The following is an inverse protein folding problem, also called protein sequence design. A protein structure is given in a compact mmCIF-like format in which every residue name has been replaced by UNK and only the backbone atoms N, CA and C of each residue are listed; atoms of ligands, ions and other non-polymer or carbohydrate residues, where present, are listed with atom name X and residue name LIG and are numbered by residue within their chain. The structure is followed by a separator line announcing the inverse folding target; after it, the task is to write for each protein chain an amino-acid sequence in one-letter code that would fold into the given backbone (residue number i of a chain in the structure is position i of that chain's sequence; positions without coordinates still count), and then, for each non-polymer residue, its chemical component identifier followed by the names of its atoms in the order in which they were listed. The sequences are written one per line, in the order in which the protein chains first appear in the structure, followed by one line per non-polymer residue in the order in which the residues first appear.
data_IF_254026858826
#
_entry.id   IF_254026858826
#
_cell.length_a   1.000
_cell.length_b   1.000
_cell.length_c   1.000
_cell.angle_alpha   90.00
_cell.angle_beta   90.00
_cell.angle_gamma   90.00
#
_symmetry.space_group_name_H-M   'P 1'
#
loop_
_entity.id
_entity.type
_entity.pdbx_description
1 polymer ?
#
# COMPACT_ATOMS: atom_id res chain seq x y z
N UNK A 1 -12.58 -4.25 9.34
CA UNK A 1 -14.26 -4.46 8.52
C UNK A 1 -14.77 -4.83 9.65
N UNK A 2 -16.24 -4.71 9.52
CA UNK A 2 -17.46 -5.16 10.49
C UNK A 2 -18.45 -6.08 10.07
N UNK A 3 -18.72 -7.10 10.73
CA UNK A 3 -19.73 -7.75 10.35
C UNK A 3 -21.27 -7.12 10.90
N UNK A 4 -22.09 -6.62 10.63
CA UNK A 4 -23.46 -6.63 10.56
C UNK A 4 -24.51 -8.03 10.43
N UNK A 5 -25.14 -8.11 11.94
CA UNK A 5 -26.73 -8.62 11.66
C UNK A 5 -27.70 -7.87 11.69
N UNK A 6 -27.92 -7.52 11.02
CA UNK A 6 -29.40 -6.89 10.77
C UNK A 6 -30.56 -7.31 11.96
N UNK A 7 -31.18 -6.64 12.98
CA UNK A 7 -32.68 -7.01 13.22
C UNK A 7 -33.65 -7.71 12.55
N UNK A 8 -33.64 -7.45 11.31
CA UNK A 8 -34.50 -7.80 10.10
C UNK A 8 -33.82 -7.88 8.49
N UNK A 9 -33.26 -8.96 8.19
CA UNK A 9 -32.68 -8.98 6.77
C UNK A 9 -31.12 -9.55 6.60
N UNK A 10 -30.55 -10.05 5.66
CA UNK A 10 -29.11 -10.41 5.56
C UNK A 10 -27.93 -10.43 6.01
N UNK A 11 -27.17 -11.05 6.70
CA UNK A 11 -25.93 -10.76 6.77
C UNK A 11 -24.96 -9.89 6.24
N UNK A 12 -24.33 -8.80 6.04
CA UNK A 12 -23.48 -8.43 5.79
C UNK A 12 -22.29 -8.05 6.05
N UNK A 13 -20.89 -7.97 5.14
CA UNK A 13 -19.63 -6.67 5.96
C UNK A 13 -19.21 -5.64 5.32
N UNK A 14 -18.84 -4.60 6.23
CA UNK A 14 -18.69 -3.07 6.24
C UNK A 14 -16.94 -3.03 6.20
N UNK A 15 -16.64 -2.83 5.39
CA UNK A 15 -14.99 -2.57 4.94
C UNK A 15 -15.17 -1.10 4.59
N UNK A 16 -13.71 -0.71 5.59
CA UNK A 16 -13.15 0.65 4.83
C UNK A 16 -11.58 0.29 3.79
N UNK A 17 -11.83 0.50 2.81
CA UNK A 17 -10.44 0.00 1.98
C UNK A 17 -9.76 1.32 1.38
N UNK A 18 -8.55 0.91 1.67
CA UNK A 18 -7.72 2.32 1.63
C UNK A 18 -6.71 1.88 -0.09
N UNK A 19 -7.02 2.49 -1.34
CA UNK A 19 -6.45 2.31 -2.46
C UNK A 19 -4.83 2.49 -2.01
N UNK A 20 -4.05 2.10 -2.68
CA UNK A 20 -2.67 2.08 -2.67
C UNK A 20 -2.28 2.81 -3.79
N UNK A 21 -3.12 3.05 -4.56
CA UNK A 21 -2.11 4.24 -5.77
C UNK A 21 -2.38 5.26 -5.42
N UNK A 22 -3.35 5.89 -4.47
CA UNK A 22 -3.73 6.91 -4.44
C UNK A 22 -4.30 7.65 -3.25
N UNK A 23 -4.49 6.57 -2.31
CA UNK A 23 -4.78 6.39 -0.62
C UNK A 23 -6.21 6.63 -0.27
N UNK A 24 -6.88 6.81 -1.54
CA UNK A 24 -8.30 6.88 -0.99
C UNK A 24 -8.89 6.06 -0.30
N UNK A 25 -9.79 6.68 0.54
CA UNK A 25 -10.18 5.73 1.25
C UNK A 25 -11.81 5.66 0.73
N UNK A 26 -12.22 4.34 0.49
CA UNK A 26 -13.99 3.91 0.49
C UNK A 26 -14.41 2.96 1.53
N UNK A 27 -15.88 2.84 1.78
CA UNK A 27 -16.60 2.46 2.63
C UNK A 27 -17.16 1.35 1.24
N UNK A 28 -17.32 0.29 1.41
CA UNK A 28 -17.78 -0.95 0.79
C UNK A 28 -18.58 -1.77 1.53
N UNK A 29 -19.99 -2.19 1.15
CA UNK A 29 -20.26 -2.86 1.91
C UNK A 29 -20.75 -4.21 0.92
N UNK A 30 -19.99 -5.91 1.58
CA UNK A 30 -20.20 -6.90 1.01
C UNK A 30 -21.22 -7.77 1.59
N UNK A 31 -21.99 -8.42 0.69
CA UNK A 31 -23.03 -9.55 0.61
C UNK A 31 -22.48 -10.51 0.56
N UNK A 32 -23.41 -11.95 1.22
CA UNK A 32 -22.99 -13.10 1.11
C UNK A 32 -23.12 -13.54 -0.85
N UNK A 33 -21.75 -14.03 -0.68
CA UNK A 33 -21.71 -14.53 -2.34
C UNK A 33 -20.87 -13.31 -3.28
N UNK A 34 -20.75 -11.98 -3.05
CA UNK A 34 -20.08 -11.58 -3.02
C UNK A 34 -18.61 -11.69 -3.74
N UNK A 35 -17.84 -11.74 -4.63
CA UNK A 35 -16.71 -11.95 -5.39
C UNK A 35 -15.77 -10.95 -5.17
N UNK A 36 -14.40 -10.88 -4.58
CA UNK A 36 -13.49 -10.02 -4.92
C UNK A 36 -12.07 -10.93 -5.55
N UNK A 37 -11.17 -10.04 -6.09
CA UNK A 37 -9.97 -10.58 -6.77
C UNK A 37 -9.08 -10.08 -5.80
N UNK A 38 -7.63 -11.23 -5.53
CA UNK A 38 -6.98 -10.99 -5.20
C UNK A 38 -5.85 -9.93 -5.65
N UNK A 39 -5.26 -8.54 -4.93
CA UNK A 39 -4.13 -8.12 -5.91
C UNK A 39 -3.75 -8.70 -5.85
N UNK A 40 -2.47 -8.48 -6.91
CA UNK A 40 -0.77 -9.05 -7.33
C UNK A 40 -0.05 -8.07 -6.38
N UNK A 41 0.58 -8.20 -4.93
CA UNK A 41 1.01 -7.16 -3.82
C UNK A 41 2.18 -8.33 -3.75
N UNK A 42 3.28 -7.41 -3.75
CA UNK A 42 4.55 -8.03 -3.56
C UNK A 42 5.34 -7.05 -2.60
N UNK A 43 5.75 -7.51 -1.37
CA UNK A 43 6.37 -6.41 -0.37
C UNK A 43 7.87 -6.81 -0.55
N UNK A 44 8.94 -5.72 -0.44
CA UNK A 44 9.84 -6.32 -0.88
C UNK A 44 10.74 -5.47 -0.02
N UNK A 45 12.33 -5.85 0.91
CA UNK A 45 12.86 -5.06 1.42
C UNK A 45 14.24 -4.48 0.53
N UNK A 46 13.92 -3.23 0.50
CA UNK A 46 14.61 -1.97 -0.65
C UNK A 46 15.95 -1.43 0.49
N UNK A 47 16.86 -0.91 -0.06
CA UNK A 47 17.46 0.18 0.56
C UNK A 47 17.78 1.42 -0.05
N UNK A 48 17.21 2.41 0.73
CA UNK A 48 17.48 3.74 0.55
C UNK A 48 18.88 4.49 0.11
N UNK A 49 18.93 4.73 -1.19
CA UNK A 49 20.58 4.51 -1.60
C UNK A 49 20.94 6.78 -1.51
N UNK A 50 19.96 7.28 -2.01
CA UNK A 50 20.25 8.88 -2.15
C UNK A 50 18.87 9.63 -2.90
N UNK A 51 18.81 10.75 -3.00
CA UNK A 51 17.97 11.19 -3.64
C UNK A 51 18.32 12.26 -4.97
N UNK A 52 18.59 12.14 -5.81
CA UNK A 52 19.17 12.84 -6.74
C UNK A 52 18.61 14.58 -7.34
N UNK A 53 17.26 14.67 -6.74
CA UNK A 53 16.95 16.05 -6.69
C UNK A 53 15.51 16.06 -7.48
N UNK A 54 15.06 15.18 -8.09
CA UNK A 54 13.98 14.75 -8.88
C UNK A 54 13.38 13.47 -8.36
N UNK A 55 14.18 11.98 -8.28
CA UNK A 55 13.58 10.85 -7.29
C UNK A 55 14.06 10.63 -6.02
N UNK A 56 13.49 9.55 -5.52
CA UNK A 56 14.42 8.59 -4.78
C UNK A 56 14.77 7.47 -5.41
N UNK A 57 16.19 7.13 -4.90
CA UNK A 57 16.24 5.77 -5.32
C UNK A 57 16.55 5.18 -4.50
N UNK A 58 16.11 3.91 -5.16
CA UNK A 58 16.26 2.56 -3.93
C UNK A 58 16.87 1.65 -4.68
N UNK A 59 17.34 0.45 -3.70
CA UNK A 59 18.03 -1.08 -4.34
C UNK A 59 17.41 -2.32 -3.86
N UNK A 60 17.68 -3.45 -4.21
CA UNK A 60 16.65 -4.49 -3.82
C UNK A 60 18.21 -5.06 -3.41
N UNK A 61 17.88 -5.83 -2.08
CA UNK A 61 19.32 -6.40 -1.06
C UNK A 61 19.62 -7.98 -1.46
N UNK A 62 18.71 -8.22 -2.71
CA UNK A 62 18.71 -9.75 -2.94
C UNK A 62 18.86 -9.74 -4.07
N UNK A 63 17.92 -8.90 -5.27
CA UNK A 63 18.58 -8.38 -6.57
C UNK A 63 20.22 -7.67 -6.97
N UNK A 64 19.79 -6.90 -6.14
CA UNK A 64 20.99 -5.88 -6.46
C UNK A 64 20.18 -4.68 -7.48
N UNK A 65 18.83 -4.67 -8.12
CA UNK A 65 18.01 -4.06 -8.91
C UNK A 65 17.39 -2.54 -8.23
N UNK A 66 18.15 -1.83 -9.18
CA UNK A 66 17.45 0.06 -8.46
C UNK A 66 16.45 -0.02 -9.02
N UNK A 67 15.27 0.96 -8.25
CA UNK A 67 14.12 1.50 -9.08
C UNK A 67 14.06 3.12 -8.12
N UNK A 68 13.51 4.03 -9.34
CA UNK A 68 13.06 5.29 -8.64
C UNK A 68 12.14 5.65 -8.45
N UNK A 69 11.66 5.80 -7.51
CA UNK A 69 10.33 6.56 -6.93
C UNK A 69 10.38 8.21 -7.26
N UNK A 70 9.21 9.00 -7.26
CA UNK A 70 9.02 10.00 -6.97
C UNK A 70 8.44 10.66 -5.50
N UNK A 71 8.17 11.85 -4.98
CA UNK A 71 7.58 12.40 -4.53
C UNK A 71 6.33 12.04 -3.76
N UNK A 72 5.25 11.82 -4.78
CA UNK A 72 4.11 10.94 -4.76
C UNK A 72 4.25 9.40 -4.32
N UNK A 73 4.91 8.74 -4.73
CA UNK A 73 5.29 7.32 -4.19
C UNK A 73 5.79 6.89 -3.01
N UNK A 74 6.64 7.90 -2.50
CA UNK A 74 7.40 7.68 -1.85
C UNK A 74 6.64 8.54 -0.04
N UNK A 75 5.84 9.76 -0.42
CA UNK A 75 4.97 9.90 0.08
C UNK A 75 5.93 11.15 1.50
N UNK A 76 5.48 10.81 2.65
CA UNK A 76 5.76 11.58 3.85
C UNK A 76 6.75 10.91 4.47
N UNK A 77 7.10 9.57 4.15
CA UNK A 77 8.10 8.63 4.47
C UNK A 77 9.68 9.07 4.07
N UNK A 78 9.82 10.11 3.28
CA UNK A 78 10.68 11.04 2.85
C UNK A 78 11.24 11.72 3.95
N UNK A 79 10.69 12.61 5.13
CA UNK A 79 10.89 12.54 6.11
C UNK A 79 12.25 11.86 7.06
N UNK A 80 12.03 10.84 7.15
CA UNK A 80 12.58 9.77 7.56
C UNK A 80 13.51 8.91 7.25
N UNK A 81 13.43 8.83 5.84
CA UNK A 81 14.71 8.35 5.05
C UNK A 81 16.27 9.01 5.31
N UNK A 82 17.15 7.98 5.69
CA UNK A 82 18.18 8.15 5.26
C UNK A 82 19.40 7.12 4.69
N UNK A 83 20.35 7.83 4.35
CA UNK A 83 20.86 6.67 2.62
C UNK A 83 21.42 5.80 3.97
N UNK A 84 21.12 4.52 3.01
CA UNK A 84 21.86 3.30 3.87
C UNK A 84 20.81 2.82 4.22
N UNK A 85 19.58 3.46 5.25
CA UNK A 85 18.33 2.80 5.44
C UNK A 85 17.83 1.33 4.56
N UNK A 86 17.59 0.05 5.24
CA UNK A 86 16.31 -0.22 4.88
C UNK A 86 14.69 0.09 5.05
N UNK A 87 14.34 -0.05 3.99
CA UNK A 87 12.70 0.08 3.70
C UNK A 87 11.94 -0.83 3.25
N UNK A 88 10.68 -1.22 3.72
CA UNK A 88 9.63 -2.04 3.17
C UNK A 88 8.31 -1.16 2.93
#
# INVERSE_FOLDING_TARGET
YQHVKPGKGSLFVRAKIKSFLDGKVIEKTFHAGDKCEEPNLVEKTMQYLYHDGDTYQFMDIESYEQIALNDSQVGEASKWMRDGMPVR
#
